data_IF_259640522504
#
_entry.id   IF_259640522504
#
_cell.length_a   1.000
_cell.length_b   1.000
_cell.length_c   1.000
_cell.angle_alpha   90.00
_cell.angle_beta   90.00
_cell.angle_gamma   90.00
#
_symmetry.space_group_name_H-M   'P 1'
#
loop_
_entity.id
_entity.type
_entity.pdbx_description
1 polymer ?
#
# COMPACT_ATOMS: atom_id res chain seq x y z
N UNK A 1 -4.12 -1.22 2.16
CA UNK A 1 -3.74 0.01 1.93
C UNK A 1 -2.38 -0.44 3.60
N UNK A 2 -1.08 -0.19 3.43
CA UNK A 2 -0.71 -0.79 4.79
C UNK A 2 -0.75 0.32 5.63
N UNK A 3 -0.81 0.27 7.46
CA UNK A 3 -0.43 1.18 8.18
C UNK A 3 0.92 0.96 8.87
N UNK A 4 1.31 1.92 8.70
CA UNK A 4 2.54 1.81 9.59
C UNK A 4 3.04 0.80 10.84
N UNK A 5 3.94 -0.19 11.07
CA UNK A 5 4.09 -0.54 11.65
C UNK A 5 3.03 -1.89 11.90
N UNK A 6 1.81 -1.97 11.16
CA UNK A 6 1.00 -2.89 11.11
C UNK A 6 1.52 -4.37 10.68
N UNK A 7 2.04 -4.04 9.54
CA UNK A 7 2.80 -5.15 8.69
C UNK A 7 3.80 -5.29 8.51
N UNK A 8 4.50 -4.33 8.37
CA UNK A 8 6.19 -4.72 8.58
C UNK A 8 6.55 -3.72 9.72
N UNK A 9 8.20 -3.72 9.20
CA UNK A 9 8.75 -3.00 10.81
C UNK A 9 8.70 -1.22 10.62
N UNK A 10 8.83 -0.43 11.07
CA UNK A 10 8.96 0.68 11.22
C UNK A 10 9.76 1.47 10.35
N UNK A 11 9.37 2.59 9.72
CA UNK A 11 10.01 3.10 8.99
C UNK A 11 10.50 4.89 9.37
N UNK A 12 9.97 4.99 10.97
CA UNK A 12 9.99 6.54 11.02
C UNK A 12 11.46 6.80 10.91
N UNK A 13 12.12 5.64 11.63
CA UNK A 13 13.59 6.57 11.65
C UNK A 13 14.76 5.51 10.90
N UNK A 14 14.27 4.73 10.26
CA UNK A 14 15.25 3.97 8.90
C UNK A 14 16.06 4.06 8.17
N UNK A 15 15.98 5.53 7.48
CA UNK A 15 18.05 6.64 7.64
C UNK A 15 18.90 6.54 8.29
N UNK A 16 18.14 6.29 10.07
CA UNK A 16 19.35 6.10 10.70
C UNK A 16 19.77 4.19 10.69
N UNK A 17 18.72 3.57 11.34
CA UNK A 17 18.89 2.24 11.32
C UNK A 17 18.87 0.84 10.24
N UNK A 18 18.73 1.43 9.65
CA UNK A 18 19.09 0.87 7.95
C UNK A 18 20.71 0.41 7.90
N UNK A 19 21.25 1.19 8.09
CA UNK A 19 23.05 1.18 7.96
C UNK A 19 23.43 0.00 9.13
N UNK A 20 22.95 -0.16 10.07
CA UNK A 20 23.05 -0.91 11.49
C UNK A 20 22.61 -2.63 11.24
N UNK A 21 21.62 -2.94 10.03
CA UNK A 21 21.17 -3.95 9.72
C UNK A 21 22.64 -5.38 8.84
N UNK A 22 23.43 -4.51 8.31
CA UNK A 22 24.00 -5.58 7.42
C UNK A 22 25.53 -4.65 7.54
N UNK A 23 26.53 -5.59 8.61
CA UNK A 23 27.93 -4.93 8.67
C UNK A 23 28.43 -4.54 7.23
N UNK A 24 28.99 -3.86 7.15
CA UNK A 24 29.79 -3.28 5.68
C UNK A 24 28.74 -2.86 4.84
N UNK A 25 27.74 -2.59 4.82
CA UNK A 25 26.60 -2.35 3.97
C UNK A 25 25.82 -0.79 4.32
N UNK A 26 25.63 0.23 3.10
CA UNK A 26 25.31 0.98 3.25
C UNK A 26 23.88 1.19 3.70
N UNK A 27 23.55 2.19 4.44
CA UNK A 27 22.19 2.50 4.14
C UNK A 27 21.28 2.96 2.76
N UNK A 28 21.49 3.30 2.06
CA UNK A 28 21.51 3.51 0.56
C UNK A 28 21.51 2.24 -0.16
N UNK A 29 22.19 1.15 -0.17
CA UNK A 29 22.48 -0.20 -0.44
C UNK A 29 21.38 -1.12 0.18
N UNK A 30 21.30 -0.90 1.16
CA UNK A 30 20.21 -1.61 2.01
C UNK A 30 18.46 -1.23 1.51
N UNK A 31 18.60 0.00 1.45
CA UNK A 31 17.39 0.32 1.36
C UNK A 31 17.19 0.18 -0.28
N UNK A 32 17.79 0.41 -1.39
CA UNK A 32 17.55 -0.04 -2.55
C UNK A 32 17.74 -1.95 -2.91
N UNK A 33 18.23 -2.79 -2.05
CA UNK A 33 18.27 -3.50 -1.98
C UNK A 33 16.78 -4.16 -1.37
N UNK A 34 16.32 -3.83 0.08
CA UNK A 34 15.04 -3.74 0.33
C UNK A 34 14.29 -3.73 -0.64
N UNK A 35 14.13 -2.70 -1.51
CA UNK A 35 12.99 -2.64 -2.37
C UNK A 35 12.64 -3.50 -3.51
N UNK A 36 14.13 -3.64 -4.45
CA UNK A 36 14.65 -4.41 -5.61
C UNK A 36 14.31 -5.75 -5.08
N UNK A 37 14.80 -6.24 -4.09
CA UNK A 37 14.55 -8.10 -3.63
C UNK A 37 14.57 -7.72 -2.00
N UNK A 38 12.85 -7.70 -1.84
CA UNK A 38 12.93 -7.39 -0.31
C UNK A 38 12.95 -8.57 0.58
N UNK A 39 13.36 -10.03 0.11
CA UNK A 39 13.38 -10.73 0.56
C UNK A 39 15.22 -11.20 1.11
N UNK A 40 16.07 -10.48 0.34
CA UNK A 40 17.35 -10.61 0.39
C UNK A 40 17.76 -10.60 2.26
N UNK A 41 16.90 -9.33 2.82
CA UNK A 41 17.35 -9.41 3.45
C UNK A 41 15.66 -9.21 4.89
N UNK A 42 15.27 -9.81 5.55
CA UNK A 42 14.33 -9.76 6.42
C UNK A 42 14.24 -9.74 7.58
N UNK A 43 14.36 -8.58 8.59
CA UNK A 43 14.53 -8.02 10.02
C UNK A 43 14.03 -9.14 10.43
N UNK A 44 14.26 -9.54 11.83
CA UNK A 44 13.74 -10.81 12.61
C UNK A 44 12.15 -9.80 13.19
N UNK A 45 12.31 -8.91 13.82
CA UNK A 45 11.08 -8.20 14.24
C UNK A 45 10.36 -7.21 14.16
N UNK A 46 8.98 -7.36 13.69
CA UNK A 46 8.11 -6.58 13.55
C UNK A 46 7.30 -6.40 14.98
N UNK A 47 6.46 -4.97 14.93
CA UNK A 47 5.85 -4.54 15.91
C UNK A 47 4.89 -5.15 16.14
N UNK A 48 4.09 -6.49 15.59
CA UNK A 48 3.01 -7.52 15.90
C UNK A 48 3.99 -9.15 16.19
N UNK A 49 4.90 -9.30 16.31
CA UNK A 49 5.99 -10.39 15.98
C UNK A 49 6.92 -10.45 15.16
N UNK A 50 7.23 -11.82 14.85
CA UNK A 50 8.38 -11.65 13.77
C UNK A 50 8.04 -11.43 12.32
N UNK A 51 8.89 -10.64 12.04
CA UNK A 51 8.47 -10.41 10.20
C UNK A 51 8.55 -11.19 9.26
N UNK A 52 7.82 -11.09 8.27
CA UNK A 52 7.47 -12.82 7.86
C UNK A 52 8.08 -12.34 6.09
N UNK A 53 8.68 -13.24 5.64
CA UNK A 53 8.93 -12.97 4.20
C UNK A 53 8.04 -12.83 3.40
N UNK A 54 7.89 -12.71 2.28
CA UNK A 54 7.22 -12.26 0.89
C UNK A 54 5.94 -11.49 1.35
N UNK A 55 5.68 -10.90 2.16
CA UNK A 55 4.85 -9.75 2.40
C UNK A 55 4.88 -8.45 1.90
N UNK A 56 6.43 -7.91 1.13
CA UNK A 56 6.80 -7.07 0.74
C UNK A 56 6.58 -7.09 -0.58
N UNK A 57 5.84 -6.21 -1.51
CA UNK A 57 5.89 -6.58 -3.13
C UNK A 57 6.98 -7.01 -3.77
N UNK A 58 7.50 -8.19 -4.45
CA UNK A 58 8.66 -8.17 -5.08
C UNK A 58 8.59 -7.22 -6.91
N UNK A 59 6.84 -6.75 -7.09
CA UNK A 59 7.24 -6.17 -8.07
C UNK A 59 7.20 -4.60 -8.19
N UNK A 60 8.08 -4.21 -7.43
CA UNK A 60 7.99 -2.80 -7.69
C UNK A 60 8.91 -2.33 -9.04
N UNK A 61 10.06 -2.90 -8.98
CA UNK A 61 10.32 -2.83 -10.45
C UNK A 61 10.16 -2.88 -11.84
N UNK A 62 8.75 -3.55 -11.97
CA UNK A 62 8.06 -3.41 -12.93
C UNK A 62 7.01 -2.24 -12.95
N UNK A 63 6.55 -1.78 -12.11
CA UNK A 63 5.44 -0.96 -11.57
C UNK A 63 6.20 0.85 -11.45
N UNK A 64 6.99 0.79 -10.82
CA UNK A 64 7.69 2.10 -10.90
C UNK A 64 9.42 1.99 -11.81
N UNK A 65 9.44 3.02 -12.28
CA UNK A 65 10.75 3.48 -12.91
C UNK A 65 12.17 3.69 -11.83
N UNK A 66 13.48 3.43 -12.60
CA UNK A 66 14.33 3.76 -11.99
C UNK A 66 14.29 4.95 -11.02
N UNK A 67 13.99 6.08 -11.58
CA UNK A 67 14.07 7.43 -10.93
C UNK A 67 13.62 7.47 -9.84
N UNK A 68 12.12 6.68 -9.85
CA UNK A 68 10.80 6.41 -9.05
C UNK A 68 11.81 6.30 -8.03
N UNK A 69 12.02 4.84 -7.90
CA UNK A 69 12.60 4.42 -6.62
C UNK A 69 13.86 4.86 -6.09
N UNK A 70 14.70 5.69 -6.94
CA UNK A 70 15.74 6.76 -6.11
C UNK A 70 15.00 7.78 -5.53
N UNK A 71 13.96 8.23 -6.06
CA UNK A 71 13.19 9.59 -5.20
C UNK A 71 12.86 8.75 -3.77
N UNK A 72 11.98 7.42 -4.04
CA UNK A 72 11.76 6.27 -2.78
C UNK A 72 13.11 6.34 -1.90
N UNK A 73 14.28 6.02 -2.08
CA UNK A 73 15.26 6.25 -1.34
C UNK A 73 15.39 6.98 -0.89
N UNK A 74 15.74 8.07 -1.57
CA UNK A 74 15.92 9.51 -1.21
C UNK A 74 15.37 9.99 -0.09
N UNK A 75 13.87 9.44 -0.25
CA UNK A 75 12.84 10.54 1.06
C UNK A 75 13.35 9.45 2.34
N UNK A 76 13.60 7.90 2.45
CA UNK A 76 13.92 6.89 3.40
C UNK A 76 15.15 7.23 4.02
N UNK A 77 16.01 8.30 3.40
CA UNK A 77 17.02 8.49 3.78
C UNK A 77 17.03 9.51 4.68
N UNK A 78 16.34 10.09 4.19
CA UNK A 78 16.00 11.45 5.01
C UNK A 78 15.07 10.96 6.83
N UNK A 79 14.54 9.51 6.65
CA UNK A 79 13.62 9.53 8.00
C UNK A 79 14.46 8.83 9.14
N UNK A 80 14.60 10.18 10.30
CA UNK A 80 15.43 10.27 11.09
C UNK A 80 14.87 9.90 12.33
N UNK A 81 13.75 9.97 12.72
CA UNK A 81 12.77 9.74 13.88
C UNK A 81 12.36 10.96 14.40
N UNK A 82 12.45 11.88 13.20
CA UNK A 82 12.31 13.48 13.84
C UNK A 82 10.91 13.44 13.41
N UNK A 83 10.35 13.08 12.32
CA UNK A 83 8.89 13.68 11.75
C UNK A 83 7.56 13.30 12.07
N UNK A 84 7.45 13.81 13.51
CA UNK A 84 6.41 14.78 14.01
C UNK A 84 5.75 14.69 12.39
N UNK A 85 4.54 14.49 12.24
CA UNK A 85 3.58 14.37 10.84
C UNK A 85 3.54 16.29 11.23
N UNK A 86 3.80 16.92 10.32
CA UNK A 86 3.22 18.14 10.27
C UNK A 86 1.83 17.77 9.92
N UNK A 87 1.43 17.43 10.82
CA UNK A 87 -0.73 17.68 10.35
C UNK A 87 -0.44 19.39 11.04
N UNK A 88 -0.72 20.49 9.73
CA UNK A 88 -0.87 21.64 10.44
C UNK A 88 -2.52 21.33 11.43
N UNK A 89 -2.31 21.53 12.33
CA UNK A 89 -3.80 21.94 13.22
C UNK A 89 -4.05 22.91 12.35
N UNK A 90 -5.08 22.54 11.33
CA UNK A 90 -6.02 23.68 11.41
C UNK A 90 -6.45 24.35 12.44
N UNK A 91 -5.68 25.56 12.86
CA UNK A 91 -6.02 26.13 14.21
C UNK A 91 -5.18 27.24 14.33
N UNK A 92 -3.47 27.01 14.38
CA UNK A 92 -2.79 28.19 15.48
C UNK A 92 -1.74 28.51 14.45
N UNK A 93 -1.62 29.63 13.71
CA UNK A 93 -0.63 30.24 13.22
C UNK A 93 0.98 29.95 12.90
N UNK A 94 1.22 29.59 11.90
CA UNK A 94 2.26 29.52 11.72
C UNK A 94 2.78 30.27 10.26
N UNK A 95 3.47 31.26 10.43
CA UNK A 95 4.16 32.06 8.98
C UNK A 95 4.58 31.25 7.95
N UNK A 96 4.08 31.44 6.32
CA UNK A 96 4.27 30.70 5.50
C UNK A 96 6.00 30.72 5.18
N UNK A 97 6.46 28.95 5.50
CA UNK A 97 8.01 28.71 4.86
C UNK A 97 7.70 28.74 3.40
N UNK A 98 7.86 29.48 2.50
CA UNK A 98 7.79 29.43 0.95
C UNK A 98 7.95 27.90 0.37
N UNK A 99 7.37 26.80 0.36
CA UNK A 99 7.19 25.83 -0.55
C UNK A 99 7.68 25.82 -1.90
N UNK A 100 8.78 25.12 -2.60
CA UNK A 100 9.36 24.91 -3.46
C UNK A 100 8.14 24.97 -4.91
N UNK A 101 7.80 25.24 -5.85
CA UNK A 101 7.17 25.79 -6.76
C UNK A 101 6.81 23.66 -7.39
N UNK A 102 5.60 23.82 -7.39
CA UNK A 102 4.94 22.39 -7.80
C UNK A 102 5.10 22.55 -9.05
N UNK A 103 5.72 20.94 -9.57
CA UNK A 103 5.60 20.80 -11.15
C UNK A 103 4.29 20.56 -11.83
N UNK A 104 4.44 21.34 -12.81
CA UNK A 104 2.46 21.33 -13.44
C UNK A 104 1.98 19.96 -13.59
N UNK A 105 0.71 19.94 -13.31
CA UNK A 105 -0.14 18.76 -13.64
C UNK A 105 -1.04 18.79 -14.57
N UNK A 106 -0.86 18.21 -15.39
CA UNK A 106 -1.47 18.45 -17.22
C UNK A 106 -2.51 17.89 -16.76
N UNK A 107 -3.54 18.84 -16.32
CA UNK A 107 -5.07 18.94 -16.25
C UNK A 107 -5.98 18.51 -17.88
N UNK A 108 -5.86 17.26 -17.69
CA UNK A 108 -6.87 16.54 -19.29
C UNK A 108 -8.45 15.88 -18.23
N UNK A 109 -9.11 17.00 -18.39
CA UNK A 109 -10.26 16.54 -17.88
C UNK A 109 -11.00 15.68 -18.51
N UNK A 110 -11.65 14.52 -18.44
CA UNK A 110 -12.99 13.83 -18.80
C UNK A 110 -14.15 13.91 -17.88
N UNK A 111 -15.26 13.85 -18.49
CA UNK A 111 -16.47 14.13 -17.15
C UNK A 111 -17.60 13.11 -16.44
N UNK A 112 -17.78 13.18 -15.11
CA UNK A 112 -18.61 12.46 -14.58
C UNK A 112 -19.28 11.18 -15.14
N UNK A 113 -18.76 10.35 -15.22
CA UNK A 113 -19.64 8.77 -15.55
C UNK A 113 -20.05 8.42 -14.38
N UNK A 114 -21.52 8.59 -14.40
CA UNK A 114 -22.46 7.54 -13.29
C UNK A 114 -22.27 6.38 -13.17
N UNK A 115 -22.33 5.74 -11.96
CA UNK A 115 -21.58 4.53 -11.37
C UNK A 115 -23.68 4.22 -10.94
N UNK A 116 -23.98 3.08 -11.70
CA UNK A 116 -25.41 2.57 -11.10
C UNK A 116 -25.05 2.18 -9.69
N UNK A 117 -25.74 2.34 -8.93
CA UNK A 117 -25.68 1.68 -7.44
C UNK A 117 -27.09 1.10 -7.64
N UNK A 118 -26.25 -0.03 -7.55
CA UNK A 118 -26.50 -1.22 -8.24
C UNK A 118 -27.63 -1.74 -6.55
N UNK A 119 -29.18 -1.48 -6.77
CA UNK A 119 -29.86 -1.24 -5.45
C UNK A 119 -29.80 -2.78 -5.12
N UNK A 120 -29.35 -3.24 -3.74
CA UNK A 120 -29.47 -4.42 -3.01
C UNK A 120 -30.95 -5.30 -3.62
N UNK A 121 -31.59 -5.13 -3.59
CA UNK A 121 -33.26 -5.55 -4.05
C UNK A 121 -33.14 -6.31 -5.61
N UNK A 122 -32.02 -5.71 -6.50
CA UNK A 122 -32.14 -6.52 -7.81
C UNK A 122 -31.46 -7.00 -7.52
N UNK A 123 -30.39 -7.62 -6.84
CA UNK A 123 -29.18 -8.74 -6.43
C UNK A 123 -29.90 -10.18 -5.76
N UNK A 124 -30.75 -9.26 -4.97
CA UNK A 124 -31.35 -10.44 -3.82
C UNK A 124 -32.53 -11.31 -4.70
N UNK A 125 -32.98 -10.70 -5.51
CA UNK A 125 -34.50 -11.17 -6.49
C UNK A 125 -33.82 -11.86 -7.37
N UNK A 126 -32.50 -11.89 -7.83
CA UNK A 126 -32.11 -12.56 -8.92
C UNK A 126 -31.36 -13.72 -8.20
N UNK A 127 -30.69 -13.50 -7.13
CA UNK A 127 -30.17 -15.11 -5.95
C UNK A 127 -31.72 -16.20 -5.67
N UNK A 128 -32.55 -15.39 -4.99
CA UNK A 128 -33.45 -16.06 -4.78
C UNK A 128 -34.02 -16.48 -5.62
N UNK A 129 -34.17 -16.20 -6.98
CA UNK A 129 -34.51 -17.17 -8.69
C UNK A 129 -33.95 -18.21 -8.81
N UNK A 130 -32.72 -18.03 -8.73
CA UNK A 130 -31.29 -18.71 -9.55
C UNK A 130 -31.73 -19.86 -8.14
N UNK A 131 -31.96 -20.16 -6.95
CA UNK A 131 -32.14 -21.30 -5.72
C UNK A 131 -33.06 -21.68 -6.13
N UNK A 132 -34.64 -21.45 -6.36
CA UNK A 132 -35.52 -21.58 -6.89
C UNK A 132 -35.68 -22.36 -8.11
N UNK A 133 -34.98 -21.83 -9.06
CA UNK A 133 -34.63 -22.63 -10.50
C UNK A 133 -33.59 -23.96 -10.28
N UNK A 134 -32.41 -23.55 -9.17
CA UNK A 134 -31.57 -25.10 -9.03
C UNK A 134 -32.55 -26.13 -7.94
N UNK A 135 -33.46 -25.74 -6.84
CA UNK A 135 -34.07 -26.53 -6.81
C UNK A 135 -34.89 -27.46 -7.43
N UNK A 136 -35.90 -26.03 -7.98
CA UNK A 136 -36.23 -27.02 -9.44
C UNK A 136 -36.10 -27.84 -9.55
N UNK A 137 -34.54 -27.82 -10.22
CA UNK A 137 -34.00 -28.32 -11.55
C UNK A 137 -33.30 -29.70 -10.83
N UNK A 138 -32.85 -29.64 -9.05
CA UNK A 138 -32.62 -30.36 -8.99
C UNK A 138 -33.85 -31.87 -8.40
N UNK A 139 -34.93 -31.22 -8.06
CA UNK A 139 -36.46 -31.87 -7.84
C UNK A 139 -36.80 -32.50 -9.25
N UNK A 140 -36.46 -31.88 -10.50
CA UNK A 140 -36.67 -32.69 -11.48
C UNK A 140 -35.89 -33.90 -12.18
N UNK A 141 -34.72 -33.25 -11.50
CA UNK A 141 -33.33 -34.24 -11.95
C UNK A 141 -33.08 -35.24 -10.86
N UNK A 142 -34.25 -35.79 -9.60
CA UNK A 142 -33.72 -36.79 -8.89
C UNK A 142 -34.70 -37.74 -9.83
N UNK A 143 -33.76 -38.62 -10.28
CA UNK A 143 -34.14 -39.72 -10.73
C UNK A 143 -35.26 -40.73 -10.46
N UNK A 144 -36.51 -41.06 -10.68
CA UNK A 144 -37.50 -41.72 -9.42
C UNK A 144 -36.94 -43.14 -9.59
N UNK A 145 -36.02 -43.40 -8.14
CA UNK A 145 -36.14 -44.88 -7.65
C UNK A 145 -37.40 -45.16 -7.45
#
# INVERSE_FOLDING_TARGET
>A
MGEGGKVGPDLSAIGIIAGERISGMSTADYLRESIIDPNAFVVEECPNGPCIANIMPRDYTTRLSPDQIEIIIAFLLEQDGSQQPLIPTIGDDVTPVPLPKAVPANKAARPLGFSPSISSLSIQLMLIGIVFLLTLFMVWKRPSD
#
